data_IF_916035809833
#
_entry.id   IF_916035809833
#
_cell.length_a   1.000
_cell.length_b   1.000
_cell.length_c   1.000
_cell.angle_alpha   90.00
_cell.angle_beta   90.00
_cell.angle_gamma   90.00
#
_symmetry.space_group_name_H-M   'P 1'
#
loop_
_entity.id
_entity.type
_entity.pdbx_description
1 polymer ?
#
# COMPACT_ATOMS: atom_id res chain seq x y z
N UNK A 1 -3.75 3.00 -50.87
CA UNK A 1 -2.57 2.17 -50.27
C UNK A 1 -2.22 1.75 -48.87
N UNK A 2 -2.77 1.92 -48.13
CA UNK A 2 -3.13 1.11 -46.36
C UNK A 2 -2.90 -0.15 -46.54
N UNK A 3 -4.12 -0.37 -47.54
CA UNK A 3 -4.49 -2.36 -47.97
C UNK A 3 -2.87 -3.01 -47.80
N UNK A 4 -2.20 -2.24 -48.61
CA UNK A 4 -0.60 -2.97 -49.06
C UNK A 4 0.59 -2.84 -48.13
N UNK A 5 0.13 -2.55 -46.90
CA UNK A 5 1.00 -1.91 -45.41
C UNK A 5 0.84 -2.75 -44.79
N UNK A 6 -0.52 -3.69 -44.41
CA UNK A 6 -0.77 -4.55 -43.48
C UNK A 6 -0.12 -5.81 -43.46
N UNK A 7 0.48 -6.06 -42.27
CA UNK A 7 1.71 -7.49 -42.45
C UNK A 7 3.03 -6.90 -42.58
N UNK A 8 3.26 -5.59 -42.80
CA UNK A 8 4.73 -5.14 -42.50
C UNK A 8 4.54 -4.60 -41.70
N UNK A 9 6.11 -4.70 -41.04
CA UNK A 9 6.95 -4.26 -39.41
C UNK A 9 7.49 -5.30 -38.91
N UNK A 10 8.11 -4.21 -38.16
CA UNK A 10 9.80 -5.29 -37.35
C UNK A 10 9.29 -6.32 -36.39
N UNK A 11 8.06 -6.40 -35.80
CA UNK A 11 7.14 -7.07 -35.02
C UNK A 11 5.85 -8.42 -35.92
N UNK A 12 5.96 -8.85 -36.73
CA UNK A 12 5.64 -9.50 -37.13
C UNK A 12 4.40 -9.23 -38.07
N UNK A 13 3.68 -7.63 -38.25
CA UNK A 13 2.66 -7.26 -39.06
C UNK A 13 1.19 -7.66 -38.62
N UNK A 14 0.97 -9.04 -38.33
CA UNK A 14 -0.16 -9.64 -38.27
C UNK A 14 -0.70 -10.31 -37.06
N UNK A 15 0.01 -10.06 -36.30
CA UNK A 15 0.34 -10.96 -34.77
C UNK A 15 0.04 -9.89 -33.43
N UNK A 16 -0.77 -10.35 -32.93
CA UNK A 16 -1.58 -9.59 -31.78
C UNK A 16 -1.20 -10.14 -30.08
N UNK A 17 -1.02 -9.96 -29.10
CA UNK A 17 -0.56 -10.41 -27.71
C UNK A 17 -2.18 -10.48 -27.27
N UNK A 18 -2.97 -11.56 -26.80
CA UNK A 18 -4.19 -11.43 -26.28
C UNK A 18 -3.93 -11.80 -24.66
N UNK A 19 -4.53 -11.75 -23.66
CA UNK A 19 -4.76 -11.84 -22.55
C UNK A 19 -5.32 -13.42 -22.40
N UNK A 20 -5.06 -14.47 -21.48
CA UNK A 20 -4.94 -15.12 -21.45
C UNK A 20 -6.57 -15.61 -21.01
N UNK A 21 -7.20 -14.55 -20.01
CA UNK A 21 -8.51 -14.97 -19.81
C UNK A 21 -9.43 -15.08 -20.89
N UNK A 22 -8.70 -13.75 -21.93
CA UNK A 22 -9.60 -14.20 -23.09
C UNK A 22 -9.87 -15.49 -24.31
N UNK A 23 -8.33 -15.53 -24.08
CA UNK A 23 -7.98 -16.80 -24.90
C UNK A 23 -8.87 -18.20 -24.19
N UNK A 24 -8.74 -18.25 -23.14
CA UNK A 24 -9.52 -19.37 -22.67
C UNK A 24 -11.24 -19.50 -22.99
N UNK A 25 -11.92 -18.08 -23.12
CA UNK A 25 -13.06 -17.51 -22.94
C UNK A 25 -13.28 -18.43 -24.35
N UNK A 26 -12.07 -17.81 -24.96
CA UNK A 26 -12.87 -18.14 -27.07
C UNK A 26 -12.39 -19.45 -27.23
N UNK A 27 -11.87 -20.27 -26.28
CA UNK A 27 -11.35 -21.57 -26.77
C UNK A 27 -10.11 -21.67 -27.84
N UNK A 28 -9.41 -20.23 -27.49
CA UNK A 28 -8.47 -20.12 -28.89
C UNK A 28 -6.88 -20.53 -28.57
N UNK A 29 -5.75 -20.86 -29.10
CA UNK A 29 -4.53 -20.63 -28.65
C UNK A 29 -3.84 -19.97 -29.03
N UNK A 30 -2.53 -20.15 -28.85
CA UNK A 30 -1.19 -19.07 -29.75
C UNK A 30 -1.29 -19.61 -31.16
N UNK A 31 -0.69 -19.10 -32.02
CA UNK A 31 -1.01 -19.73 -33.59
C UNK A 31 -3.00 -19.90 -34.04
N UNK A 32 -3.65 -19.13 -33.00
CA UNK A 32 -4.85 -19.23 -33.99
C UNK A 32 -5.45 -17.93 -34.71
N UNK A 33 -5.86 -17.79 -35.48
CA UNK A 33 -6.45 -17.10 -36.15
C UNK A 33 -7.74 -16.10 -35.26
N UNK A 34 -7.67 -15.14 -35.25
CA UNK A 34 -8.48 -13.87 -34.46
C UNK A 34 -8.96 -12.75 -35.08
N UNK A 35 -10.27 -12.95 -35.65
CA UNK A 35 -11.26 -11.25 -36.10
C UNK A 35 -11.18 -10.54 -35.13
N UNK A 36 -11.04 -9.12 -35.90
CA UNK A 36 -11.60 -8.15 -34.92
C UNK A 36 -12.11 -6.97 -35.87
N UNK A 37 -13.28 -6.75 -35.23
CA UNK A 37 -14.25 -5.63 -35.80
C UNK A 37 -14.11 -4.70 -35.19
N UNK A 38 -14.20 -3.77 -36.12
CA UNK A 38 -13.96 -2.04 -35.52
C UNK A 38 -15.55 -1.27 -36.02
N UNK A 39 -16.28 -1.04 -35.66
CA UNK A 39 -17.95 -0.38 -35.70
C UNK A 39 -17.49 0.94 -37.07
N UNK A 40 -16.36 1.70 -36.05
CA UNK A 40 -15.44 3.31 -37.33
C UNK A 40 -14.84 2.62 -38.04
N UNK A 41 -15.83 2.49 -39.38
CA UNK A 41 -14.62 1.98 -40.85
C UNK A 41 -13.64 3.37 -40.66
N UNK A 42 -12.97 3.01 -42.20
CA UNK A 42 -12.14 4.51 -42.35
C UNK A 42 -12.92 5.75 -43.27
N UNK A 43 -12.73 6.36 -42.99
CA UNK A 43 -13.06 7.36 -43.79
C UNK A 43 -12.59 7.64 -45.31
N UNK A 44 -13.58 7.40 -46.26
CA UNK A 44 -13.23 7.79 -47.49
C UNK A 44 -13.63 8.38 -48.17
N UNK A 45 -13.37 9.22 -49.29
CA UNK A 45 -14.06 10.64 -50.11
C UNK A 45 -15.84 10.10 -50.44
N UNK A 46 -16.61 8.89 -50.17
CA UNK A 46 -17.50 7.96 -51.27
C UNK A 46 -18.60 8.29 -49.41
N UNK A 47 -17.86 8.55 -48.09
CA UNK A 47 -18.53 8.01 -46.83
C UNK A 47 -17.69 7.24 -46.37
N UNK A 48 -17.98 6.61 -44.79
CA UNK A 48 -17.75 5.97 -43.75
C UNK A 48 -18.19 4.41 -44.44
N UNK A 49 -16.70 3.93 -44.40
CA UNK A 49 -16.82 2.71 -45.26
C UNK A 49 -17.36 1.76 -44.64
N UNK A 50 -18.35 1.68 -43.16
CA UNK A 50 -18.54 0.55 -42.23
C UNK A 50 -17.55 0.23 -41.75
N UNK A 51 -18.04 -1.02 -41.15
CA UNK A 51 -17.06 -1.37 -39.77
C UNK A 51 -16.31 -2.37 -40.33
N UNK A 52 -14.91 -1.81 -40.35
CA UNK A 52 -13.75 -2.40 -40.49
C UNK A 52 -12.96 -4.27 -39.93
N UNK A 53 -13.20 -5.33 -41.11
CA UNK A 53 -13.29 -6.53 -40.26
C UNK A 53 -11.65 -7.02 -40.77
N UNK A 54 -10.62 -7.39 -40.01
CA UNK A 54 -9.59 -7.93 -40.31
C UNK A 54 -9.14 -9.10 -39.26
N UNK A 55 -8.62 -10.02 -40.02
CA UNK A 55 -8.30 -11.48 -39.25
C UNK A 55 -6.45 -11.14 -39.33
N UNK A 56 -6.21 -11.51 -37.56
CA UNK A 56 -4.93 -11.72 -37.05
C UNK A 56 -4.61 -12.53 -36.45
N UNK A 57 -3.50 -13.23 -36.58
CA UNK A 57 -3.15 -14.11 -35.52
C UNK A 57 -2.10 -14.46 -33.86
N UNK A 58 -2.95 -14.83 -33.52
CA UNK A 58 -2.51 -15.51 -31.63
C UNK A 58 -1.21 -15.05 -31.65
N UNK A 59 -0.02 -13.93 -31.62
CA UNK A 59 1.48 -14.45 -31.38
C UNK A 59 1.76 -14.29 -30.16
N UNK A 60 1.36 -14.81 -29.10
CA UNK A 60 1.42 -14.94 -27.40
C UNK A 60 0.56 -14.60 -26.78
N UNK A 61 0.57 -14.96 -25.63
CA UNK A 61 -0.33 -14.76 -24.33
C UNK A 61 0.01 -13.89 -23.51
N UNK A 62 -0.43 -13.35 -22.74
CA UNK A 62 0.24 -11.97 -21.51
C UNK A 62 -0.64 -12.35 -20.22
N UNK A 63 -0.43 -12.50 -19.20
CA UNK A 63 -1.34 -11.99 -17.85
C UNK A 63 -0.68 -10.92 -17.37
N UNK A 64 -1.82 -10.51 -16.99
CA UNK A 64 -1.83 -9.03 -15.85
C UNK A 64 -1.91 -8.71 -14.63
N UNK A 65 -2.23 -10.27 -13.96
CA UNK A 65 -2.50 -10.79 -12.98
C UNK A 65 -4.09 -10.21 -12.50
N UNK A 66 -4.55 -9.73 -13.53
CA UNK A 66 -6.28 -9.28 -13.37
C UNK A 66 -6.78 -10.24 -14.65
N UNK A 67 -8.03 -10.88 -14.43
CA UNK A 67 -8.96 -11.25 -15.54
C UNK A 67 -9.54 -10.23 -16.02
N UNK A 68 -10.04 -9.41 -15.45
CA UNK A 68 -10.80 -8.67 -16.01
C UNK A 68 -10.10 -7.75 -17.26
N UNK A 69 -8.69 -7.20 -17.08
CA UNK A 69 -7.89 -6.69 -17.85
C UNK A 69 -7.46 -7.74 -18.98
N UNK A 70 -6.69 -8.72 -18.64
CA UNK A 70 -6.70 -10.07 -19.57
C UNK A 70 -7.79 -10.44 -20.88
N UNK A 71 -9.23 -9.77 -20.10
CA UNK A 71 -10.52 -10.03 -21.02
C UNK A 71 -10.79 -8.79 -22.03
N UNK A 72 -10.39 -7.92 -21.51
CA UNK A 72 -10.59 -6.32 -21.80
C UNK A 72 -9.74 -6.24 -23.01
N UNK A 73 -8.44 -6.30 -22.89
CA UNK A 73 -7.16 -5.35 -23.95
C UNK A 73 -6.82 -6.51 -24.68
N UNK A 74 -6.03 -6.31 -26.26
CA UNK A 74 -5.66 -6.90 -26.91
C UNK A 74 -4.11 -5.97 -27.37
N UNK A 75 -2.84 -6.60 -27.08
CA UNK A 75 -1.86 -5.66 -27.61
C UNK A 75 -1.43 -6.06 -28.90
N UNK A 76 -1.09 -4.86 -30.19
CA UNK A 76 -0.93 -4.89 -31.37
C UNK A 76 0.56 -3.86 -31.56
N UNK A 77 1.08 -4.00 -32.60
CA UNK A 77 1.60 -3.40 -33.22
C UNK A 77 1.44 -1.44 -33.57
N UNK A 78 1.43 -0.81 -33.24
CA UNK A 78 1.33 0.80 -33.24
C UNK A 78 0.98 0.86 -35.02
N UNK A 79 2.06 0.95 -35.54
CA UNK A 79 1.51 0.65 -37.27
C UNK A 79 0.54 0.26 -37.49
N UNK A 80 0.30 -1.08 -37.10
CA UNK A 80 -0.98 -1.48 -37.51
C UNK A 80 -2.18 -1.63 -36.88
N UNK A 81 -2.48 -1.22 -35.48
CA UNK A 81 -3.55 -0.56 -35.00
C UNK A 81 -3.84 0.94 -36.27
N UNK A 82 -2.95 2.23 -36.51
CA UNK A 82 -3.29 3.23 -37.26
C UNK A 82 -3.51 2.73 -38.56
N UNK A 83 -3.22 1.51 -39.25
CA UNK A 83 -3.90 1.45 -40.55
C UNK A 83 -5.30 0.43 -40.30
N UNK A 84 -5.75 0.26 -39.36
CA UNK A 84 -6.78 -0.47 -39.41
C UNK A 84 -7.98 0.27 -38.49
N UNK A 85 -7.50 1.27 -37.81
CA UNK A 85 -8.24 2.45 -37.19
C UNK A 85 -8.43 3.45 -38.50
N UNK A 86 -7.82 3.49 -39.55
CA UNK A 86 -7.91 4.99 -40.47
C UNK A 86 -7.35 5.89 -39.69
N UNK A 87 -6.17 5.58 -38.69
CA UNK A 87 -5.60 6.88 -37.41
C UNK A 87 -3.79 6.99 -38.30
N UNK A 88 -3.78 7.13 -39.70
CA UNK A 88 -2.21 7.32 -40.01
C UNK A 88 -1.91 8.53 -39.53
N UNK A 89 -0.76 8.24 -38.48
CA UNK A 89 -0.06 9.14 -38.18
C UNK A 89 -0.98 10.20 -36.94
N UNK A 90 -2.03 9.48 -36.29
CA UNK A 90 -2.57 10.10 -35.63
C UNK A 90 -2.04 9.25 -34.30
N UNK A 91 -2.01 10.06 -32.71
CA UNK A 91 -2.22 9.53 -31.79
C UNK A 91 -3.07 9.11 -30.63
N UNK A 92 -4.00 8.67 -29.98
CA UNK A 92 -5.07 8.76 -29.55
C UNK A 92 -4.78 9.19 -27.95
N UNK A 93 -3.75 8.21 -27.61
CA UNK A 93 -3.69 8.23 -25.96
C UNK A 93 -1.85 8.05 -26.45
N UNK A 94 -1.59 9.09 -25.14
CA UNK A 94 0.15 9.01 -25.13
C UNK A 94 -0.30 8.34 -23.84
N UNK A 95 0.67 7.31 -23.22
CA UNK A 95 1.07 7.16 -21.95
C UNK A 95 2.41 7.22 -21.31
N UNK A 96 2.76 7.86 -20.65
CA UNK A 96 3.80 8.54 -19.82
C UNK A 96 4.29 7.77 -18.40
N UNK A 97 4.83 6.68 -18.13
CA UNK A 97 5.69 6.14 -17.50
C UNK A 97 6.56 6.70 -16.06
N UNK A 98 5.98 7.17 -15.21
CA UNK A 98 6.81 7.95 -14.27
C UNK A 98 7.71 6.73 -13.18
N UNK A 99 8.85 6.63 -13.22
CA UNK A 99 9.82 6.14 -12.04
C UNK A 99 9.86 5.80 -10.82
N UNK A 100 8.22 7.51 -10.36
CA UNK A 100 8.08 7.41 -8.78
C UNK A 100 6.03 8.13 -8.85
N UNK A 101 5.54 7.18 -8.96
CA UNK A 101 4.10 7.14 -8.71
C UNK A 101 3.64 8.46 -7.55
N UNK A 102 3.99 7.96 -7.01
CA UNK A 102 3.86 8.93 -5.47
C UNK A 102 4.14 11.04 -6.07
N UNK A 103 5.14 11.09 -7.10
CA UNK A 103 5.39 12.01 -7.29
C UNK A 103 4.56 12.34 -8.63
N UNK A 104 3.85 12.05 -9.27
CA UNK A 104 2.92 12.33 -10.44
C UNK A 104 2.38 14.08 -10.04
N UNK A 105 1.84 14.39 -10.04
CA UNK A 105 1.47 15.84 -9.71
C UNK A 105 2.52 16.73 -9.85
N UNK A 106 4.10 16.41 -9.60
CA UNK A 106 4.86 17.29 -10.10
C UNK A 106 5.68 16.97 -11.22
N UNK A 107 5.18 16.41 -12.17
CA UNK A 107 5.22 16.57 -13.06
C UNK A 107 3.72 16.93 -14.45
N UNK A 108 2.57 16.85 -13.79
CA UNK A 108 1.68 17.52 -14.48
C UNK A 108 1.62 18.89 -15.02
N UNK A 109 2.21 19.78 -14.87
CA UNK A 109 2.30 20.82 -15.27
C UNK A 109 3.33 21.34 -16.20
N UNK A 110 4.45 20.73 -16.09
CA UNK A 110 5.32 20.19 -17.43
C UNK A 110 4.93 19.54 -18.22
N UNK A 111 3.75 18.44 -18.26
CA UNK A 111 3.61 17.78 -19.61
C UNK A 111 2.39 18.14 -20.17
N UNK A 112 1.25 19.12 -19.13
CA UNK A 112 0.57 20.07 -19.60
C UNK A 112 0.99 21.51 -20.82
N UNK A 113 1.98 21.87 -20.19
CA UNK A 113 2.70 22.80 -21.14
C UNK A 113 3.14 22.13 -22.30
N UNK A 114 4.00 21.06 -22.38
CA UNK A 114 4.36 20.37 -23.83
C UNK A 114 3.24 19.41 -24.21
N UNK A 115 2.07 19.19 -23.92
CA UNK A 115 0.89 18.44 -24.39
C UNK A 115 0.32 19.16 -25.70
N UNK A 116 0.37 20.90 -25.26
CA UNK A 116 -0.49 22.10 -26.11
C UNK A 116 -1.35 21.89 -25.49
N UNK A 117 -2.48 23.74 -25.73
CA UNK A 117 -4.09 23.65 -25.59
C UNK A 117 -4.31 22.58 -26.62
N UNK A 118 -5.72 22.16 -25.84
CA UNK A 118 -6.37 21.10 -26.36
C UNK A 118 -6.45 19.75 -25.89
N UNK A 119 -5.14 19.40 -25.43
CA UNK A 119 -5.18 17.66 -24.88
C UNK A 119 -5.57 17.74 -23.55
N UNK A 120 -5.95 16.58 -23.00
CA UNK A 120 -6.61 16.23 -21.81
C UNK A 120 -5.70 15.41 -20.70
N UNK A 121 -4.57 16.09 -20.12
CA UNK A 121 -3.66 15.41 -18.70
C UNK A 121 -4.22 14.68 -17.67
N UNK A 122 -4.76 13.26 -17.66
CA UNK A 122 -5.22 13.04 -16.53
C UNK A 122 -3.66 11.90 -15.80
N UNK A 123 -3.87 11.80 -14.52
CA UNK A 123 -3.19 10.81 -14.09
C UNK A 123 -3.89 9.69 -13.48
N UNK A 124 -3.09 8.79 -12.98
CA UNK A 124 -3.68 7.73 -12.37
C UNK A 124 -4.37 7.47 -11.17
N UNK A 125 -3.91 8.78 -10.41
CA UNK A 125 -4.91 9.44 -9.41
C UNK A 125 -6.03 9.69 -9.60
N UNK A 126 -6.25 10.30 -10.81
CA UNK A 126 -7.71 10.79 -11.01
C UNK A 126 -8.64 9.80 -11.76
N UNK A 127 -8.20 9.01 -12.81
CA UNK A 127 -8.12 8.01 -13.55
C UNK A 127 -8.84 6.73 -12.50
N UNK A 128 -8.46 6.04 -11.40
CA UNK A 128 -8.88 5.43 -10.61
C UNK A 128 -8.91 6.16 -9.35
N UNK A 129 -9.90 7.31 -9.20
CA UNK A 129 -10.12 8.29 -7.86
C UNK A 129 -10.81 7.35 -7.13
N UNK A 130 -11.81 6.37 -7.17
CA UNK A 130 -12.30 5.70 -6.27
C UNK A 130 -11.43 5.00 -5.68
N UNK A 131 -10.36 4.51 -5.88
CA UNK A 131 -9.29 3.15 -5.52
C UNK A 131 -8.64 4.03 -4.84
N UNK A 132 -8.09 5.61 -5.45
CA UNK A 132 -7.41 6.41 -4.43
C UNK A 132 -7.90 6.81 -3.24
N UNK A 133 -9.59 6.91 -3.44
CA UNK A 133 -10.44 7.19 -2.39
C UNK A 133 -9.94 6.57 -1.18
N UNK A 134 -10.39 5.56 -1.40
CA UNK A 134 -10.53 4.05 -0.73
C UNK A 134 -9.44 3.87 0.10
N UNK A 135 -8.39 3.98 -0.51
CA UNK A 135 -6.99 3.67 -0.19
C UNK A 135 -6.66 4.83 0.48
N UNK A 136 -6.95 5.99 0.80
CA UNK A 136 -6.34 7.26 1.67
C UNK A 136 -7.46 7.14 2.58
N UNK A 137 -8.77 7.15 2.81
CA UNK A 137 -9.58 6.35 3.73
C UNK A 137 -9.50 5.17 4.96
N UNK A 138 -8.83 4.37 4.07
CA UNK A 138 -8.10 3.11 4.69
C UNK A 138 -7.25 3.39 5.39
N UNK A 139 -6.02 3.98 4.91
CA UNK A 139 -4.79 4.51 5.71
C UNK A 139 -4.80 5.27 7.20
N UNK A 140 -5.77 6.83 6.67
CA UNK A 140 -6.09 7.13 7.59
C UNK A 140 -6.93 6.33 8.89
N UNK A 141 -8.26 5.33 8.45
CA UNK A 141 -8.46 4.39 9.41
C UNK A 141 -7.87 3.32 10.16
N UNK A 142 -6.97 3.40 9.69
CA UNK A 142 -5.71 2.54 10.12
C UNK A 142 -4.99 2.87 11.15
N UNK A 143 -4.59 4.61 11.06
CA UNK A 143 -3.68 5.16 11.88
C UNK A 143 -4.90 5.40 13.26
N UNK A 144 -5.83 5.95 13.42
CA UNK A 144 -6.44 6.05 14.53
C UNK A 144 -6.74 4.67 15.30
N UNK A 145 -6.88 3.43 14.35
CA UNK A 145 -6.61 2.26 15.53
C UNK A 145 -5.64 2.18 16.08
N UNK A 146 -4.49 2.73 15.21
CA UNK A 146 -3.20 2.55 15.81
C UNK A 146 -2.72 3.51 16.70
N UNK A 147 -3.38 4.52 16.41
CA UNK A 147 -3.11 5.89 17.69
C UNK A 147 -4.04 5.27 19.28
N UNK A 148 -5.36 4.53 18.87
CA UNK A 148 -5.73 3.94 20.43
C UNK A 148 -5.43 2.71 21.04
N UNK A 149 -4.60 1.93 20.19
CA UNK A 149 -3.86 1.17 20.66
C UNK A 149 -2.84 1.62 21.49
N UNK A 150 -1.93 2.67 20.83
CA UNK A 150 -0.90 3.30 21.58
C UNK A 150 -1.01 3.52 23.02
N UNK A 151 -2.48 4.42 23.35
CA UNK A 151 -3.25 5.16 24.45
C UNK A 151 -3.28 4.29 25.24
N UNK A 152 -4.08 2.88 25.18
CA UNK A 152 -4.27 1.29 25.89
C UNK A 152 -2.62 1.68 26.16
N UNK A 153 -2.02 1.01 25.24
CA UNK A 153 -0.68 0.75 25.95
C UNK A 153 0.62 1.74 27.03
N UNK A 154 0.13 3.00 26.60
CA UNK A 154 0.34 4.22 27.64
C UNK A 154 -0.09 4.21 28.96
N UNK A 155 -1.75 4.12 28.90
CA UNK A 155 -2.46 3.86 30.24
C UNK A 155 -2.42 2.61 31.08
N UNK A 156 -1.35 1.46 30.64
CA UNK A 156 -1.31 0.35 31.33
C UNK A 156 -0.30 0.62 31.84
N UNK A 157 1.31 1.02 31.01
CA UNK A 157 2.26 2.15 31.43
C UNK A 157 2.28 2.69 33.37
N UNK A 158 1.04 3.68 32.62
CA UNK A 158 0.65 4.55 33.92
C UNK A 158 0.02 3.86 34.87
N UNK A 159 -0.88 2.64 35.09
CA UNK A 159 -1.61 2.07 36.22
C UNK A 159 -0.35 1.08 36.69
N UNK A 160 0.38 0.52 35.95
CA UNK A 160 1.99 -0.25 36.46
C UNK A 160 2.88 0.23 37.40
N UNK A 161 2.62 1.63 36.93
CA UNK A 161 3.84 2.42 37.44
C UNK A 161 3.47 3.18 39.03
N UNK A 162 2.26 3.51 38.73
CA UNK A 162 1.17 4.09 39.97
C UNK A 162 1.53 2.96 41.09
N UNK A 163 0.70 1.34 40.40
CA UNK A 163 0.64 0.24 41.51
C UNK A 163 2.19 0.50 42.12
N UNK A 164 3.61 0.24 41.17
CA UNK A 164 4.57 0.37 42.00
C UNK A 164 5.36 1.50 42.92
N UNK A 165 4.91 2.68 42.37
CA UNK A 165 4.77 3.45 43.52
C UNK A 165 4.19 3.52 44.54
N UNK A 166 2.91 3.54 45.01
CA UNK A 166 2.20 2.80 46.18
C UNK A 166 2.70 1.76 46.85
N UNK A 167 3.16 0.60 46.12
CA UNK A 167 3.58 -0.79 47.06
C UNK A 167 4.79 -0.30 47.86
N UNK A 168 5.93 0.72 46.89
CA UNK A 168 7.21 1.50 47.65
C UNK A 168 7.00 2.43 48.51
N UNK A 169 5.80 2.98 48.86
CA UNK A 169 5.63 4.32 49.94
C UNK A 169 6.97 4.15 50.66
N UNK A 170 6.88 3.15 51.60
CA UNK A 170 7.64 2.92 52.66
C UNK A 170 8.93 3.51 52.42
N UNK A 171 9.22 2.62 51.52
CA UNK A 171 10.58 2.77 50.83
C UNK A 171 11.00 4.15 50.49
N UNK A 172 10.08 4.71 49.63
CA UNK A 172 10.34 5.77 48.97
C UNK A 172 10.69 6.81 50.33
N UNK A 173 9.72 7.04 51.89
CA UNK A 173 9.86 8.00 52.54
C UNK A 173 11.06 7.40 53.53
N UNK A 174 11.65 5.89 53.58
CA UNK A 174 12.88 6.08 54.19
C UNK A 174 13.94 6.49 53.42
N UNK A 175 14.21 6.50 52.28
CA UNK A 175 15.07 6.98 50.84
C UNK A 175 14.89 8.57 51.14
N UNK A 176 13.64 9.30 51.35
CA UNK A 176 13.70 10.79 51.62
C UNK A 176 14.38 10.87 53.16
N UNK A 177 14.32 10.29 54.03
CA UNK A 177 14.40 10.40 55.37
C UNK A 177 16.14 10.55 55.87
N UNK A 178 16.71 9.67 55.33
CA UNK A 178 18.27 9.35 54.30
C UNK A 178 18.87 10.66 54.05
N UNK A 179 17.89 11.38 53.19
CA UNK A 179 18.43 12.34 52.26
C UNK A 179 18.61 12.34 51.21
N UNK A 180 17.88 11.21 50.42
CA UNK A 180 17.59 10.74 48.94
C UNK A 180 16.57 12.67 48.29
N UNK A 181 16.99 13.57 47.36
CA UNK A 181 16.63 14.22 46.75
C UNK A 181 15.57 14.01 45.90
N UNK A 182 14.26 14.97 45.77
CA UNK A 182 13.47 14.67 44.92
C UNK A 182 13.62 14.42 43.24
N UNK A 183 14.42 14.83 42.81
CA UNK A 183 15.11 14.62 41.39
C UNK A 183 15.69 13.05 41.45
N UNK A 184 16.17 12.28 42.65
CA UNK A 184 16.59 11.31 42.57
C UNK A 184 15.48 9.97 42.39
N UNK A 185 14.45 10.56 43.49
CA UNK A 185 13.41 9.19 43.52
C UNK A 185 12.20 9.35 42.03
N UNK A 186 12.32 10.75 41.25
CA UNK A 186 11.76 11.02 40.25
C UNK A 186 12.58 9.94 39.11
N UNK A 187 13.78 9.90 39.30
CA UNK A 187 14.40 9.45 38.33
C UNK A 187 14.51 8.13 38.16
N UNK A 188 14.53 7.38 39.05
CA UNK A 188 14.13 6.06 39.57
C UNK A 188 13.17 5.09 38.86
N UNK A 189 11.76 6.20 39.20
CA UNK A 189 10.31 5.83 38.78
C UNK A 189 10.38 5.91 37.37
N UNK A 190 11.26 7.10 36.84
CA UNK A 190 11.15 7.10 35.43
C UNK A 190 11.67 6.36 34.40
N UNK A 191 13.14 5.92 35.20
CA UNK A 191 13.64 4.83 34.15
C UNK A 191 13.27 3.47 34.50
N UNK A 192 12.74 3.64 35.24
CA UNK A 192 11.57 2.22 35.31
C UNK A 192 10.16 2.12 34.27
N UNK A 193 9.66 3.26 34.34
CA UNK A 193 8.88 3.20 33.36
C UNK A 193 9.09 3.53 31.84
N UNK A 194 10.53 4.40 31.39
CA UNK A 194 11.77 3.89 30.15
C UNK A 194 11.48 2.36 29.68
N UNK A 195 12.24 1.66 31.08
CA UNK A 195 12.81 -0.21 30.62
C UNK A 195 11.95 -0.52 30.20
N UNK A 196 10.56 -0.30 30.67
CA UNK A 196 9.16 -1.22 30.22
C UNK A 196 9.03 -0.71 28.95
N UNK A 197 9.13 0.71 28.47
CA UNK A 197 8.67 0.75 27.48
C UNK A 197 9.84 0.69 26.46
N UNK A 198 10.81 1.21 26.47
CA UNK A 198 11.68 0.76 25.62
C UNK A 198 12.19 -1.17 25.76
N UNK A 199 12.00 -2.13 26.75
CA UNK A 199 12.09 -3.32 26.42
C UNK A 199 10.59 -3.56 25.50
N UNK A 200 9.32 -3.14 25.82
CA UNK A 200 8.71 -3.65 25.11
C UNK A 200 8.42 -3.18 23.64
N UNK A 201 9.27 -2.18 22.99
CA UNK A 201 8.92 -1.55 22.27
C UNK A 201 10.43 -2.29 21.41
N UNK A 202 11.26 -2.88 22.20
CA UNK A 202 12.34 -3.73 21.31
C UNK A 202 12.11 -5.73 21.20
N UNK A 203 11.28 -5.67 21.73
CA UNK A 203 10.34 -6.75 21.84
C UNK A 203 9.33 -7.25 20.59
N UNK A 204 8.54 -5.90 20.45
CA UNK A 204 7.19 -5.74 19.75
C UNK A 204 8.02 -5.35 18.51
N UNK A 205 9.11 -4.70 18.24
CA UNK A 205 9.82 -4.42 17.09
C UNK A 205 10.62 -6.32 16.50
N UNK A 206 10.77 -6.74 17.19
CA UNK A 206 11.54 -8.13 16.62
C UNK A 206 10.58 -9.17 16.33
N UNK A 207 9.30 -9.27 17.40
CA UNK A 207 8.01 -9.68 17.10
C UNK A 207 7.16 -9.20 15.78
N UNK A 208 7.26 -8.60 15.72
CA UNK A 208 6.51 -7.72 14.46
C UNK A 208 6.68 -7.99 13.01
N UNK A 209 8.38 -7.64 13.05
CA UNK A 209 9.53 -8.18 12.05
C UNK A 209 9.31 -9.19 11.63
N UNK A 210 9.28 -10.61 12.59
CA UNK A 210 9.40 -11.60 12.41
C UNK A 210 8.12 -12.29 11.84
N UNK A 211 7.24 -11.34 12.30
CA UNK A 211 5.99 -11.69 12.16
C UNK A 211 5.51 -11.07 10.58
N UNK A 212 5.66 -10.10 10.15
CA UNK A 212 6.05 -9.56 8.40
C UNK A 212 6.63 -10.38 7.56
N UNK A 213 8.05 -10.84 7.86
CA UNK A 213 8.72 -11.85 6.89
C UNK A 213 8.01 -13.14 6.98
N UNK A 214 6.98 -13.42 7.73
CA UNK A 214 6.66 -15.26 8.24
C UNK A 214 5.06 -14.95 7.64
N UNK A 215 4.54 -13.77 7.28
CA UNK A 215 3.22 -13.72 6.63
C UNK A 215 2.09 -14.47 6.08
N UNK A 216 3.25 -15.01 4.81
CA UNK A 216 2.84 -15.93 4.11
C UNK A 216 2.44 -17.68 4.59
N UNK A 217 4.04 -17.58 5.50
CA UNK A 217 3.72 -18.66 6.34
C UNK A 217 2.59 -19.18 7.09
N UNK A 218 2.56 -17.89 7.64
CA UNK A 218 0.97 -17.41 8.80
C UNK A 218 -0.21 -18.29 8.09
N UNK A 219 -0.25 -17.50 6.79
CA UNK A 219 -1.42 -17.37 6.00
C UNK A 219 -1.79 -19.13 5.64
N UNK A 220 -0.72 -19.72 5.08
CA UNK A 220 -1.51 -21.03 4.61
C UNK A 220 -1.48 -21.95 5.57
N UNK A 221 -0.65 -21.44 6.91
CA UNK A 221 -0.86 -22.47 8.15
C UNK A 221 -2.85 -22.19 8.57
N UNK A 222 -2.91 -20.96 8.44
CA UNK A 222 -4.44 -21.00 8.67
C UNK A 222 -5.47 -21.55 7.67
N UNK A 223 -4.99 -21.44 6.64
CA UNK A 223 -6.23 -22.15 5.24
C UNK A 223 -6.04 -23.57 6.03
N UNK A 224 -4.76 -24.25 6.14
CA UNK A 224 -4.65 -25.73 6.83
C UNK A 224 -5.37 -25.87 7.08
N UNK A 225 -5.49 -25.21 8.53
CA UNK A 225 -6.88 -25.36 9.54
C UNK A 225 -8.11 -25.24 9.13
N UNK A 226 -8.14 -24.08 8.67
CA UNK A 226 -9.78 -23.26 8.58
C UNK A 226 -10.24 -23.66 7.10
N UNK A 227 -9.42 -24.48 6.13
CA UNK A 227 -9.85 -25.00 4.61
C UNK A 227 -10.60 -24.50 3.94
N UNK A 228 -10.99 -22.83 4.54
CA UNK A 228 -10.86 -21.57 3.38
C UNK A 228 -10.06 -21.00 2.99
N UNK A 229 -9.35 -20.65 1.71
CA UNK A 229 -8.57 -19.62 0.91
C UNK A 229 -9.37 -18.73 1.74
N UNK A 230 -8.22 -17.99 2.54
CA UNK A 230 -8.42 -16.39 3.13
C UNK A 230 -8.21 -15.77 1.91
N UNK A 231 -7.56 -15.32 0.99
CA UNK A 231 -6.89 -14.58 -0.49
C UNK A 231 -7.38 -15.52 -1.61
N UNK A 232 -8.62 -15.29 -1.94
CA UNK A 232 -8.87 -15.82 -3.31
C UNK A 232 -8.58 -15.21 -4.40
N UNK A 233 -8.05 -15.47 -5.50
CA UNK A 233 -6.95 -14.77 -6.49
C UNK A 233 -8.30 -13.99 -7.32
N UNK A 234 -9.67 -14.92 -7.51
CA UNK A 234 -10.31 -14.60 -8.40
C UNK A 234 -11.12 -13.73 -7.56
N UNK A 235 -11.85 -13.32 -6.40
CA UNK A 235 -12.01 -11.80 -5.93
C UNK A 235 -10.91 -11.09 -5.64
N UNK A 236 -10.11 -11.14 -5.21
CA UNK A 236 -9.29 -10.14 -4.48
C UNK A 236 -8.02 -9.66 -5.49
N UNK A 237 -8.14 -10.12 -6.83
CA UNK A 237 -7.14 -9.85 -7.96
C UNK A 237 -5.63 -9.79 -7.66
N UNK A 238 -4.94 -10.92 -6.68
CA UNK A 238 -3.62 -10.53 -6.21
C UNK A 238 -3.44 -12.08 -5.53
N UNK A 239 -2.35 -12.55 -6.08
CA UNK A 239 -2.58 -13.64 -6.09
C UNK A 239 -1.32 -14.14 -4.11
N UNK A 240 -0.88 -12.74 -3.65
CA UNK A 240 -0.62 -12.81 -2.78
C UNK A 240 -0.21 -11.35 -2.31
N UNK A 241 -1.25 -11.09 -1.01
CA UNK A 241 -0.17 -9.50 -0.54
C UNK A 241 1.28 -9.74 0.47
N UNK A 242 2.00 -8.81 -0.79
CA UNK A 242 3.26 -9.07 -0.46
C UNK A 242 3.67 -7.66 1.05
N UNK A 243 4.17 -8.52 1.88
CA UNK A 243 4.41 -7.52 3.08
C UNK A 243 5.67 -6.52 2.89
N UNK A 244 5.46 -5.06 2.58
CA UNK A 244 6.25 -4.12 2.81
C UNK A 244 6.38 -3.89 3.86
N UNK A 245 7.80 -3.85 4.26
CA UNK A 245 7.80 -2.97 5.72
C UNK A 245 8.49 -1.99 5.01
N UNK A 246 8.09 -0.75 5.39
CA UNK A 246 9.01 0.62 4.76
C UNK A 246 10.10 1.04 6.54
N UNK A 247 10.85 1.18 6.26
CA UNK A 247 11.97 1.78 7.42
C UNK A 247 11.27 2.67 8.07
N UNK A 248 10.38 3.76 7.12
CA UNK A 248 10.57 4.84 7.62
C UNK A 248 9.59 5.31 8.29
N UNK A 249 8.00 4.05 8.16
CA UNK A 249 7.28 3.80 9.16
C UNK A 249 7.23 3.35 10.59
N UNK A 250 8.59 2.50 10.01
CA UNK A 250 9.10 1.60 11.29
C UNK A 250 9.46 2.64 12.73
N UNK A 251 10.89 3.17 11.69
CA UNK A 251 11.23 4.06 12.84
C UNK A 251 10.31 5.64 13.16
N UNK A 252 9.48 5.85 12.73
CA UNK A 252 8.37 6.98 13.24
C UNK A 252 7.30 6.02 13.99
N UNK A 253 7.26 5.40 13.90
CA UNK A 253 6.29 4.52 15.22
C UNK A 253 6.78 4.09 16.17
N UNK A 254 8.09 3.79 16.16
CA UNK A 254 9.21 3.28 17.55
C UNK A 254 9.29 4.63 17.66
N UNK A 255 9.62 5.92 17.05
CA UNK A 255 9.68 7.05 17.70
C UNK A 255 8.56 7.89 18.39
N UNK A 256 7.37 7.68 18.09
CA UNK A 256 5.94 7.54 18.90
C UNK A 256 5.54 6.74 20.01
N UNK A 257 5.95 5.95 19.96
CA UNK A 257 6.09 4.79 21.48
C UNK A 257 6.95 4.92 22.03
N UNK A 258 8.18 5.56 22.14
CA UNK A 258 9.17 5.97 22.69
C UNK A 258 8.65 7.21 23.22
N UNK A 259 8.03 8.27 22.98
CA UNK A 259 8.08 9.62 23.45
C UNK A 259 6.39 9.33 24.26
N UNK A 260 5.62 8.43 23.83
CA UNK A 260 3.67 8.18 24.56
C UNK A 260 4.38 7.48 25.85
N UNK A 261 5.47 6.58 25.67
CA UNK A 261 6.01 6.02 27.47
C UNK A 261 6.82 6.98 28.10
N UNK A 262 7.74 7.59 27.52
CA UNK A 262 8.25 8.70 28.11
C UNK A 262 7.24 9.94 29.04
N UNK A 263 6.14 10.11 28.38
CA UNK A 263 4.92 10.99 28.73
C UNK A 263 4.36 10.05 30.05
N UNK A 264 3.58 8.90 29.76
CA UNK A 264 3.23 7.66 30.21
C UNK A 264 3.72 7.50 31.70
N UNK A 265 5.31 7.50 31.79
CA UNK A 265 6.24 7.29 33.04
C UNK A 265 6.71 8.65 33.82
N UNK A 266 6.46 9.63 33.44
CA UNK A 266 7.02 10.68 34.05
C UNK A 266 5.44 11.65 34.94
N UNK A 267 4.21 11.60 34.43
CA UNK A 267 3.01 11.81 35.48
C UNK A 267 3.21 11.17 36.94
N UNK A 268 3.52 9.62 36.97
CA UNK A 268 3.15 8.64 38.16
C UNK A 268 4.72 9.18 38.66
N UNK A 269 5.89 9.09 38.30
CA UNK A 269 7.40 9.10 38.85
C UNK A 269 7.36 11.19 39.39
N UNK A 270 6.50 11.74 38.66
CA UNK A 270 6.21 13.45 39.35
C UNK A 270 5.31 12.68 40.79
N UNK A 271 4.33 12.18 40.68
CA UNK A 271 3.65 11.98 42.00
C UNK A 271 4.39 11.73 43.13
N UNK A 272 5.15 10.23 42.77
CA UNK A 272 5.95 9.55 43.55
C UNK A 272 6.98 10.45 44.10
N UNK A 273 7.49 11.77 43.39
CA UNK A 273 8.89 12.58 44.07
C UNK A 273 8.57 13.16 45.05
N UNK A 274 6.77 13.87 45.04
CA UNK A 274 6.56 14.72 46.06
C UNK A 274 5.53 13.85 46.97
N UNK A 275 5.72 12.32 47.61
CA UNK A 275 5.53 11.70 48.58
C UNK A 275 5.98 12.61 50.09
N UNK A 276 4.92 12.48 50.83
CA UNK A 276 5.92 13.64 51.87
C UNK A 276 6.23 12.23 52.94
N UNK A 277 7.14 12.43 53.66
CA UNK A 277 8.33 10.99 54.68
C UNK A 277 7.00 10.71 55.67
N UNK A 278 6.77 11.83 56.36
CA UNK A 278 5.82 12.44 57.26
C UNK A 278 4.66 11.61 57.47
N UNK A 279 3.63 11.80 56.34
CA UNK A 279 2.33 10.89 56.44
C UNK A 279 2.59 9.55 55.59
N UNK A 280 3.67 9.47 55.28
CA UNK A 280 4.02 8.09 54.40
C UNK A 280 4.58 7.04 55.85
N UNK A 281 4.90 7.51 56.67
CA UNK A 281 5.33 6.79 57.54
C UNK A 281 4.13 6.53 58.93
N UNK A 282 3.24 7.60 58.90
CA UNK A 282 2.43 8.06 59.88
C UNK A 282 0.64 6.96 59.75
N UNK A 283 0.31 6.29 58.46
CA UNK A 283 -0.02 5.46 58.20
C UNK A 283 -0.05 4.01 58.42
N UNK A 284 0.22 3.89 59.89
CA UNK A 284 0.38 2.75 60.56
C UNK A 284 0.23 2.81 62.23
#
# INVERSE_FOLDING_TARGET
>A
EARAGFGKGAYGGDRVLVGQSLLDQLGLRVGDPITIFSPSGADSAFGNLGGLSKTYFVGGAYSSGTADYDRAFIFMPLEQAQLFFGKEGVWDVIELKVANPDQVQTYLEPVREAAGRGSAVTDWTVRLAAFWGALKVERVAMSIILAQLGIMAALNIIVGIVMLVKNKTKDIAILRTVGSTQSSILRIFFLAGMMIGVTGLVVGLVLGLVFCLNIGAIQHFIEGITGVQLFNADVYMLDAIPAKVDPADVIWISGWSLLLSCIASLVPSWIAARIDPIEALRYE
#
